data_IF_403957744160
#
_entry.id   IF_403957744160
#
_cell.length_a   1.000
_cell.length_b   1.000
_cell.length_c   1.000
_cell.angle_alpha   90.00
_cell.angle_beta   90.00
_cell.angle_gamma   90.00
#
_symmetry.space_group_name_H-M   'P 1'
#
loop_
_entity.id
_entity.type
_entity.pdbx_description
1 polymer ?
#
# COMPACT_ATOMS: atom_id res chain seq x y z
N UNK A 1 -14.70 -12.61 0.57
CA UNK A 1 -14.97 -11.30 -0.66
C UNK A 1 -13.68 -11.95 -1.67
N UNK A 2 -13.93 -12.32 -2.71
CA UNK A 2 -13.36 -13.29 -3.74
C UNK A 2 -13.02 -12.52 -4.50
N UNK A 3 -12.08 -13.34 -5.69
CA UNK A 3 -10.68 -12.12 -6.63
C UNK A 3 -11.92 -11.37 -7.43
N UNK A 4 -12.84 -11.46 -7.99
CA UNK A 4 -13.57 -10.81 -9.13
C UNK A 4 -14.18 -9.87 -8.23
N UNK A 5 -13.99 -9.28 -7.38
CA UNK A 5 -14.42 -8.53 -6.30
C UNK A 5 -13.53 -7.18 -6.17
N UNK A 6 -11.81 -7.87 -6.23
CA UNK A 6 -10.80 -7.09 -6.18
C UNK A 6 -10.38 -6.93 -7.24
N UNK A 7 -11.10 -7.44 -8.84
CA UNK A 7 -10.02 -7.25 -9.70
C UNK A 7 -10.53 -5.40 -10.12
N UNK A 8 -11.13 -4.63 -9.77
CA UNK A 8 -11.49 -3.56 -10.03
C UNK A 8 -10.06 -2.66 -9.10
N UNK A 9 -9.87 -2.96 -8.16
CA UNK A 9 -9.00 -2.38 -6.94
C UNK A 9 -7.53 -2.83 -7.62
N UNK A 10 -7.32 -4.11 -7.76
CA UNK A 10 -5.80 -4.66 -8.27
C UNK A 10 -5.67 -4.11 -9.38
N UNK A 11 -6.64 -3.83 -10.35
CA UNK A 11 -6.12 -3.05 -11.77
C UNK A 11 -5.70 -1.43 -11.40
N UNK A 12 -6.50 -1.10 -10.38
CA UNK A 12 -6.11 0.49 -9.84
C UNK A 12 -5.10 0.61 -9.42
N UNK A 13 -4.49 -0.68 -8.51
CA UNK A 13 -3.00 -0.36 -7.85
C UNK A 13 -1.64 -1.26 -8.65
N UNK A 14 -2.15 -1.65 -9.77
CA UNK A 14 -1.42 -2.18 -10.59
C UNK A 14 -0.91 -0.99 -11.68
N UNK A 15 -1.98 0.18 -12.05
CA UNK A 15 -2.26 1.21 -13.15
C UNK A 15 -1.15 2.14 -11.90
N UNK A 16 -1.48 2.08 -10.79
CA UNK A 16 -0.88 3.25 -9.88
C UNK A 16 0.80 2.75 -10.10
N UNK A 17 0.72 1.47 -9.25
CA UNK A 17 2.39 1.24 -9.69
C UNK A 17 3.09 1.35 -11.46
N UNK A 18 2.61 1.57 -11.80
CA UNK A 18 3.36 1.71 -13.29
C UNK A 18 3.57 2.93 -13.24
N UNK A 19 2.48 3.66 -13.08
CA UNK A 19 2.22 5.42 -13.65
C UNK A 19 3.10 5.87 -12.12
N UNK A 20 3.64 5.57 -11.37
CA UNK A 20 4.82 5.70 -10.32
C UNK A 20 6.43 5.52 -10.76
N UNK A 21 6.33 4.28 -11.59
CA UNK A 21 7.53 3.87 -12.41
C UNK A 21 7.99 4.79 -12.96
N UNK A 22 6.70 5.47 -13.95
CA UNK A 22 7.45 6.09 -15.13
C UNK A 22 7.35 7.54 -14.75
N UNK A 23 6.85 8.13 -13.72
CA UNK A 23 7.00 9.17 -12.99
C UNK A 23 8.75 9.12 -11.99
N UNK A 24 9.27 7.85 -11.70
CA UNK A 24 10.44 8.13 -11.00
C UNK A 24 11.47 7.83 -11.76
N UNK A 25 11.47 7.41 -13.19
CA UNK A 25 11.95 7.48 -14.35
C UNK A 25 12.28 9.04 -15.24
N UNK A 26 11.04 9.73 -15.21
CA UNK A 26 11.04 11.10 -15.76
C UNK A 26 11.68 12.04 -14.52
N UNK A 27 11.98 11.73 -13.12
CA UNK A 27 12.05 12.44 -12.24
C UNK A 27 13.85 12.16 -12.43
N UNK A 28 14.02 10.52 -12.65
CA UNK A 28 15.69 10.41 -12.73
C UNK A 28 16.17 11.16 -13.87
N UNK A 29 15.63 11.60 -14.78
CA UNK A 29 16.27 11.62 -15.89
C UNK A 29 16.13 13.30 -16.20
N UNK A 30 15.15 13.97 -15.44
CA UNK A 30 15.33 15.65 -15.06
C UNK A 30 16.30 16.02 -13.81
N UNK A 31 16.09 15.30 -12.93
CA UNK A 31 17.19 15.72 -11.88
C UNK A 31 18.79 14.73 -11.76
N UNK A 32 18.30 13.67 -12.37
CA UNK A 32 20.00 13.00 -12.47
C UNK A 32 20.16 11.80 -10.90
N UNK A 33 19.15 12.16 -10.03
CA UNK A 33 18.74 11.27 -8.97
C UNK A 33 17.27 10.67 -8.99
N UNK A 34 17.64 9.01 -8.35
CA UNK A 34 16.00 8.85 -8.33
C UNK A 34 15.08 9.64 -7.30
N UNK A 35 13.84 9.40 -7.30
CA UNK A 35 13.06 10.38 -6.23
C UNK A 35 13.15 9.58 -4.89
N UNK A 36 13.05 10.11 -3.66
CA UNK A 36 12.80 10.05 -2.30
C UNK A 36 11.79 7.95 -2.59
N UNK A 37 12.00 7.59 -1.21
CA UNK A 37 10.84 6.41 -1.23
C UNK A 37 9.44 7.06 -1.05
N UNK A 38 9.78 7.95 -0.29
CA UNK A 38 8.69 8.54 0.52
C UNK A 38 7.84 9.52 -0.72
N UNK A 39 8.63 10.17 -1.65
CA UNK A 39 8.17 10.58 -2.67
C UNK A 39 7.06 9.73 -3.87
N UNK A 40 7.72 8.26 -3.65
CA UNK A 40 6.98 7.56 -4.58
C UNK A 40 5.80 6.91 -3.98
N UNK A 41 5.71 7.11 -2.62
CA UNK A 41 4.69 6.02 -2.02
C UNK A 41 3.95 6.98 -2.05
N UNK A 42 4.36 8.57 -2.03
CA UNK A 42 2.94 9.61 -1.73
C UNK A 42 2.11 9.91 -3.31
N UNK A 43 3.76 9.65 -4.64
CA UNK A 43 2.71 9.64 -5.99
C UNK A 43 1.88 8.22 -6.13
N UNK A 44 2.20 7.39 -5.56
CA UNK A 44 1.83 6.00 -5.88
C UNK A 44 -0.16 5.96 -4.89
N UNK A 45 0.28 6.74 -4.24
CA UNK A 45 -1.17 7.02 -3.12
C UNK A 45 -1.76 8.09 -4.05
N UNK A 46 -1.73 9.09 -4.44
CA UNK A 46 -2.24 10.08 -5.22
C UNK A 46 -2.97 9.68 -6.35
N UNK A 47 -2.47 8.54 -7.09
CA UNK A 47 -2.30 8.09 -8.20
C UNK A 47 -3.82 6.99 -7.56
N UNK A 48 -3.56 6.43 -6.78
CA UNK A 48 -4.88 5.38 -6.50
C UNK A 48 -5.99 6.16 -5.89
N UNK A 49 -5.93 6.99 -5.18
CA UNK A 49 -6.82 8.44 -4.75
C UNK A 49 -7.50 9.04 -5.99
N UNK A 50 -6.69 9.29 -6.60
CA UNK A 50 -7.31 9.89 -8.58
C UNK A 50 -8.62 8.53 -8.96
N UNK A 51 -7.62 7.56 -9.27
CA UNK A 51 -8.34 6.57 -9.90
C UNK A 51 -9.72 5.96 -9.19
N UNK A 52 -9.85 6.19 -7.85
CA UNK A 52 -10.84 5.58 -7.28
C UNK A 52 -11.86 6.78 -7.13
N UNK A 53 -11.35 8.11 -7.34
CA UNK A 53 -12.44 9.38 -6.89
C UNK A 53 -12.89 9.03 -8.87
N UNK A 54 -12.48 8.71 -9.76
CA UNK A 54 -12.92 8.77 -11.11
C UNK A 54 -13.52 7.67 -11.03
N UNK A 55 -13.48 6.41 -10.48
CA UNK A 55 -14.16 5.18 -10.57
C UNK A 55 -15.48 5.20 -9.60
N UNK A 56 -17.01 5.34 -10.27
CA UNK A 56 -18.51 5.45 -10.10
C UNK A 56 -18.35 4.41 -8.89
N UNK A 57 -17.79 3.27 -9.24
CA UNK A 57 -18.08 2.05 -8.41
C UNK A 57 -17.55 2.76 -6.63
N UNK A 58 -16.72 3.48 -6.33
CA UNK A 58 -15.82 3.53 -5.04
C UNK A 58 -16.24 5.28 -4.41
N UNK A 59 -15.76 5.52 -3.36
CA UNK A 59 -16.31 6.70 -2.99
C UNK A 59 -15.37 7.20 -1.72
N UNK A 60 -13.95 7.55 -2.14
CA UNK A 60 -12.89 7.87 -0.89
C UNK A 60 -14.04 8.36 0.51
N UNK A 61 -12.87 8.31 1.74
CA UNK A 61 -13.66 8.47 2.72
C UNK A 61 -12.92 9.96 3.15
N UNK A 62 -13.56 11.12 3.25
CA UNK A 62 -13.26 12.59 3.53
C UNK A 62 -11.74 12.21 4.83
N UNK A 63 -12.37 11.48 5.69
CA UNK A 63 -11.55 11.83 6.74
C UNK A 63 -10.05 11.33 7.13
N UNK A 64 -9.84 10.49 5.83
CA UNK A 64 -8.47 9.60 5.27
C UNK A 64 -7.47 10.13 4.30
N UNK A 65 -7.88 11.54 3.33
CA UNK A 65 -7.46 11.85 2.46
C UNK A 65 -6.17 12.40 3.17
N UNK A 66 -6.63 13.28 4.52
CA UNK A 66 -5.57 14.09 4.89
C UNK A 66 -4.33 13.41 5.90
N UNK A 67 -4.55 11.64 6.30
CA UNK A 67 -3.04 11.18 6.66
C UNK A 67 -2.28 10.39 5.86
N UNK A 68 -2.45 10.70 4.44
CA UNK A 68 -2.18 9.78 3.54
C UNK A 68 -2.87 8.01 3.40
N UNK A 69 -3.65 8.10 3.95
CA UNK A 69 -4.42 6.57 3.70
C UNK A 69 -5.42 6.42 2.81
N UNK A 70 -5.51 5.27 2.37
CA UNK A 70 -6.59 5.48 1.16
C UNK A 70 -8.05 4.41 1.76
N UNK A 71 -8.85 5.41 2.29
CA UNK A 71 -10.41 4.86 2.55
C UNK A 71 -11.01 4.84 1.65
N UNK A 72 -11.82 3.84 1.25
CA UNK A 72 -12.74 4.16 0.38
C UNK A 72 -13.90 3.02 0.75
N UNK A 73 -15.64 3.23 0.52
CA UNK A 73 -16.39 2.63 0.27
C UNK A 73 -16.71 1.97 -1.17
N UNK A 74 -16.87 0.86 -0.94
CA UNK A 74 -17.50 -0.42 -2.27
C UNK A 74 -19.26 0.39 -2.51
N UNK A 75 -19.44 1.10 -2.87
CA UNK A 75 -21.09 1.89 -3.21
C UNK A 75 -21.84 0.57 -3.84
N UNK A 76 -21.03 -0.78 -4.19
CA UNK A 76 -22.16 -1.52 -4.37
C UNK A 76 -22.76 -2.44 -3.13
N UNK A 77 -21.82 -2.43 -2.24
CA UNK A 77 -22.20 -3.29 -1.20
C UNK A 77 -22.03 -2.53 0.18
N UNK A 78 -21.59 -1.27 0.39
CA UNK A 78 -21.80 -0.30 1.64
C UNK A 78 -20.70 -0.92 2.05
N UNK A 79 -19.18 -1.46 1.99
CA UNK A 79 -18.23 -2.14 3.09
C UNK A 79 -17.52 -1.08 2.61
N UNK A 80 -16.83 -0.84 3.60
CA UNK A 80 -15.46 0.06 3.97
C UNK A 80 -14.51 -0.41 4.03
N UNK A 81 -13.16 -0.03 3.12
CA UNK A 81 -11.97 -0.69 3.11
C UNK A 81 -10.83 0.45 3.44
N UNK A 82 -9.66 -0.36 4.09
CA UNK A 82 -8.73 0.92 3.94
C UNK A 82 -7.48 -0.42 3.29
N UNK A 83 -6.82 0.43 2.43
CA UNK A 83 -6.13 -0.11 1.78
C UNK A 83 -4.39 -0.13 2.64
N UNK A 84 -3.51 -0.49 2.76
CA UNK A 84 -2.66 -1.16 3.34
C UNK A 84 -1.50 -1.77 3.09
N UNK A 85 0.05 -1.42 2.50
CA UNK A 85 1.11 -2.06 2.52
C UNK A 85 1.06 -3.21 3.37
N UNK A 86 1.75 -4.44 2.85
CA UNK A 86 2.34 -5.34 3.97
C UNK A 86 3.10 -5.23 4.94
N UNK A 87 4.63 -4.05 4.11
CA UNK A 87 5.06 -3.49 5.18
C UNK A 87 4.93 -2.71 6.33
N UNK A 88 3.48 -2.05 5.57
CA UNK A 88 3.14 -1.19 7.08
C UNK A 88 2.61 -2.11 7.87
N UNK A 89 1.86 -2.89 7.58
CA UNK A 89 1.10 -4.12 8.40
C UNK A 89 2.33 -5.05 9.54
N UNK A 90 3.64 -5.02 8.84
CA UNK A 90 4.69 -5.99 9.22
C UNK A 90 5.06 -5.16 10.75
N UNK A 91 5.16 -3.62 10.05
CA UNK A 91 5.73 -2.28 11.11
C UNK A 91 4.36 -2.49 12.42
N UNK A 92 3.69 -2.21 11.99
CA UNK A 92 2.56 -2.17 12.98
C UNK A 92 2.55 -3.63 14.19
N UNK A 93 2.20 -4.31 13.49
CA UNK A 93 2.70 -5.32 14.38
C UNK A 93 3.83 -5.50 15.49
N UNK A 94 5.01 -5.46 14.67
CA UNK A 94 6.06 -5.24 15.34
C UNK A 94 6.23 -4.19 16.27
N UNK A 95 5.73 -3.25 16.28
CA UNK A 95 5.49 -2.06 17.07
C UNK A 95 4.64 -2.49 18.30
N UNK A 96 3.63 -3.17 17.90
CA UNK A 96 2.61 -3.32 18.66
C UNK A 96 3.08 -4.62 19.77
N UNK A 97 4.14 -5.33 19.73
CA UNK A 97 4.68 -6.40 20.23
C UNK A 97 5.34 -5.80 21.36
N UNK A 98 6.42 -4.86 20.88
CA UNK A 98 7.43 -4.28 21.86
C UNK A 98 6.73 -3.06 22.79
N UNK A 99 5.43 -2.21 22.50
CA UNK A 99 4.99 -1.50 23.26
C UNK A 99 3.82 -2.49 24.56
N UNK A 100 3.61 -3.55 24.22
CA UNK A 100 2.65 -4.65 24.77
C UNK A 100 3.63 -4.82 25.83
N UNK A 101 5.19 -4.86 25.45
CA UNK A 101 5.98 -5.87 26.91
C UNK A 101 5.99 -4.40 27.67
N UNK A 102 6.18 -3.02 27.42
CA UNK A 102 6.82 -1.68 28.34
C UNK A 102 5.68 -1.30 28.77
N UNK A 103 4.13 -1.63 28.16
CA UNK A 103 3.35 -1.25 29.30
C UNK A 103 2.21 -2.42 28.47
N UNK A 104 1.25 -2.79 29.79
CA UNK A 104 0.30 -3.58 29.55
C UNK A 104 -0.80 -2.49 29.03
N UNK A 105 -0.98 -2.19 27.67
CA UNK A 105 -1.83 -2.07 26.92
C UNK A 105 -3.75 -2.37 27.16
N UNK A 106 -4.43 -2.27 27.97
CA UNK A 106 -5.41 -2.07 28.61
C UNK A 106 -6.43 -1.77 27.73
N UNK A 107 -6.39 -0.63 27.16
CA UNK A 107 -7.21 0.01 25.82
C UNK A 107 -7.79 -1.59 25.42
N UNK A 108 -9.22 -1.19 25.65
CA UNK A 108 -10.60 -2.06 25.03
C UNK A 108 -10.19 -1.82 22.79
N UNK A 109 -9.93 -2.92 22.45
CA UNK A 109 -9.79 -3.51 21.56
C UNK A 109 -11.15 -3.63 21.20
N UNK A 110 -11.57 -2.92 19.93
CA UNK A 110 -13.14 -2.69 19.43
C UNK A 110 -12.96 -3.34 17.85
N UNK A 111 -13.80 -3.88 17.69
CA UNK A 111 -14.02 -4.52 15.82
C UNK A 111 -14.11 -3.10 15.57
N UNK A 112 -14.12 -2.79 14.21
CA UNK A 112 -14.01 -2.14 13.52
C UNK A 112 -14.74 -2.68 11.76
N UNK A 113 -15.91 -1.75 11.69
CA UNK A 113 -16.33 -2.24 10.61
C UNK A 113 -16.21 -1.72 9.19
N UNK A 114 -14.84 -1.42 9.15
CA UNK A 114 -13.92 -1.16 7.84
C UNK A 114 -12.77 -2.56 7.60
N UNK A 115 -12.53 -3.02 7.03
CA UNK A 115 -11.93 -3.92 6.17
C UNK A 115 -10.39 -4.00 6.17
N UNK A 116 -9.61 -4.35 5.93
CA UNK A 116 -8.02 -4.13 5.96
C UNK A 116 -8.03 -4.67 4.53
N UNK A 117 -7.62 -3.71 3.42
CA UNK A 117 -7.31 -4.97 1.80
C UNK A 117 -5.62 -4.31 2.20
N UNK A 118 -4.65 -5.13 2.17
CA UNK A 118 -3.20 -4.97 2.00
C UNK A 118 -2.29 -5.93 1.40
N UNK A 119 -2.10 -5.16 0.15
CA UNK A 119 -1.28 -4.98 -0.93
C UNK A 119 -0.23 -5.41 -0.77
N UNK A 120 0.90 -6.00 -1.78
CA UNK A 120 2.09 -6.46 -1.69
C UNK A 120 1.92 -6.67 -3.14
N UNK A 121 3.32 -5.67 -3.57
CA UNK A 121 4.09 -5.87 -5.36
C UNK A 121 4.73 -7.11 -5.24
N UNK A 122 5.46 -8.06 -5.78
CA UNK A 122 5.83 -8.66 -6.44
C UNK A 122 6.14 -9.27 -7.73
N UNK A 123 7.47 -9.96 -7.89
CA UNK A 123 8.18 -10.10 -9.19
C UNK A 123 6.78 -10.94 -10.36
N UNK A 124 5.86 -11.27 -9.83
CA UNK A 124 4.87 -12.37 -10.50
C UNK A 124 3.44 -11.56 -10.60
N UNK A 125 3.40 -10.45 -10.26
CA UNK A 125 2.17 -9.31 -10.09
C UNK A 125 2.35 -9.14 -8.14
N UNK A 126 0.26 -8.49 -8.29
CA UNK A 126 0.70 -8.25 -6.93
C UNK A 126 -0.88 -9.46 -5.87
N UNK A 127 0.04 -8.95 -4.90
CA UNK A 127 -1.10 -9.88 -4.21
C UNK A 127 -1.71 -9.41 -2.79
N UNK A 128 -3.43 -9.23 -2.76
CA UNK A 128 -3.82 -8.75 -2.43
C UNK A 128 -4.50 -10.14 -1.07
N UNK A 129 -4.45 -9.59 0.25
CA UNK A 129 -5.18 -10.17 1.44
C UNK A 129 -6.26 -9.40 2.20
N UNK A 130 -7.07 -9.88 2.90
CA UNK A 130 -7.52 -8.99 3.81
C UNK A 130 -7.52 -9.53 5.30
N UNK A 131 -7.45 -7.83 5.67
CA UNK A 131 -7.48 -8.27 7.38
C UNK A 131 -8.65 -8.12 7.90
N UNK A 132 -9.25 -8.89 9.24
CA UNK A 132 -10.31 -7.81 10.04
C UNK A 132 -9.61 -6.22 10.42
N UNK A 133 -10.40 -5.47 11.06
CA UNK A 133 -9.66 -4.37 11.79
C UNK A 133 -10.01 -4.13 13.04
N UNK A 134 -9.74 -3.52 14.21
CA UNK A 134 -9.75 -2.73 15.28
C UNK A 134 -9.67 -1.16 14.95
N UNK A 135 -10.38 -1.05 16.46
CA UNK A 135 -9.64 0.59 16.92
C UNK A 135 -9.30 0.02 18.51
N UNK A 136 -8.48 1.11 18.66
CA UNK A 136 -7.66 0.67 20.18
C UNK A 136 -8.25 2.56 21.20
N UNK A 137 -9.27 2.05 21.88
CA UNK A 137 -9.77 2.89 22.86
C UNK A 137 -10.82 4.00 21.73
N UNK A 138 -10.47 5.01 22.25
CA UNK A 138 -11.17 6.36 21.38
C UNK A 138 -10.21 7.03 20.44
N UNK A 139 -8.91 6.05 19.63
CA UNK A 139 -8.73 6.35 18.63
C UNK A 139 -9.48 6.16 17.53
N UNK A 140 -9.42 6.88 16.60
CA UNK A 140 -9.82 6.63 15.05
C UNK A 140 -9.42 6.05 14.12
N UNK A 141 -8.07 5.25 14.66
CA UNK A 141 -6.58 4.65 14.10
C UNK A 141 -6.96 3.78 13.88
N UNK A 142 -7.17 2.92 12.18
CA UNK A 142 -7.47 1.59 12.32
C UNK A 142 -6.62 0.79 11.85
N UNK A 143 -6.54 -0.26 12.78
CA UNK A 143 -5.28 -1.12 12.99
C UNK A 143 -5.72 -2.92 12.67
N UNK A 144 -4.44 -3.54 12.12
CA UNK A 144 -4.90 -4.37 11.50
C UNK A 144 -5.09 -5.49 12.55
N UNK A 145 -6.26 -6.22 12.86
CA UNK A 145 -6.77 -6.79 14.16
C UNK A 145 -6.01 -8.46 13.92
N UNK A 146 -6.25 -9.22 13.08
CA UNK A 146 -5.79 -10.48 12.71
C UNK A 146 -4.44 -10.51 10.95
N UNK A 147 -4.43 -11.89 11.39
CA UNK A 147 -3.33 -12.02 10.23
C UNK A 147 -4.26 -12.23 8.80
N UNK A 148 -3.43 -11.52 8.10
CA UNK A 148 -4.03 -10.89 6.73
C UNK A 148 -4.07 -12.25 5.74
N UNK A 149 -5.46 -12.57 5.65
CA UNK A 149 -5.99 -13.89 4.58
C UNK A 149 -5.53 -13.46 3.20
N UNK A 150 -4.81 -14.31 2.48
CA UNK A 150 -4.44 -14.48 0.60
C UNK A 150 -5.75 -14.18 0.37
N UNK A 151 -6.14 -13.43 -1.03
CA UNK A 151 -7.39 -13.53 -1.56
C UNK A 151 -6.79 -14.14 -2.71
N UNK A 152 -5.80 -13.30 -3.80
CA UNK A 152 -5.55 -13.72 -4.99
C UNK A 152 -4.19 -13.00 -5.04
N UNK A 153 -3.45 -13.53 -6.15
CA UNK A 153 -2.52 -13.06 -7.06
C UNK A 153 -2.78 -12.63 -8.63
N UNK A 154 -2.41 -11.11 -8.02
CA UNK A 154 -2.87 -10.59 -10.21
C UNK A 154 -1.71 -10.06 -11.08
N UNK A 155 -1.17 -10.38 -11.82
CA UNK A 155 -0.55 -10.78 -12.62
C UNK A 155 -0.28 -9.36 -13.60
N UNK A 156 0.58 -9.12 -13.82
CA UNK A 156 1.25 -7.92 -14.59
C UNK A 156 0.65 -8.03 -16.08
N UNK A 157 -0.83 -7.27 -16.16
CA UNK A 157 -0.69 -7.66 -17.63
C UNK A 157 0.12 -7.39 -18.88
N UNK A 158 0.95 -8.36 -19.44
CA UNK A 158 2.44 -7.84 -20.24
C UNK A 158 1.92 -7.70 -21.73
N UNK A 159 0.50 -7.53 -22.34
CA UNK A 159 0.44 -7.70 -23.93
C UNK A 159 0.14 -6.34 -24.13
N UNK A 160 -0.33 -5.27 -23.57
CA UNK A 160 -0.26 -3.54 -23.81
C UNK A 160 0.67 -2.51 -23.22
N UNK A 161 1.80 -3.35 -22.83
CA UNK A 161 3.07 -2.49 -22.48
C UNK A 161 4.10 -2.67 -23.48
N UNK A 162 4.24 -3.46 -25.07
CA UNK A 162 4.66 -4.21 -25.16
C UNK A 162 5.43 -3.00 -26.37
N UNK A 163 4.55 -1.89 -26.17
CA UNK A 163 5.25 -0.48 -27.07
C UNK A 163 5.75 0.56 -26.30
N UNK A 164 6.08 0.36 -24.64
CA UNK A 164 6.56 0.86 -23.91
C UNK A 164 8.09 0.07 -23.13
N UNK A 165 9.25 0.76 -23.71
CA UNK A 165 10.26 0.09 -23.66
C UNK A 165 10.65 -1.22 -22.23
N UNK A 166 11.71 -2.05 -23.02
CA UNK A 166 12.63 -2.82 -22.87
C UNK A 166 11.30 -2.84 -21.71
N UNK A 167 11.35 -4.95 -21.93
CA UNK A 167 10.55 -5.91 -20.48
C UNK A 167 12.03 -5.84 -19.30
N UNK A 168 11.24 -5.68 -18.70
CA UNK A 168 11.80 -5.54 -16.94
C UNK A 168 12.90 -6.81 -16.86
N UNK A 169 14.34 -6.29 -16.45
CA UNK A 169 15.03 -7.11 -16.22
C UNK A 169 15.32 -7.44 -15.13
N UNK A 170 15.28 -8.33 -14.46
CA UNK A 170 14.65 -8.85 -12.32
C UNK A 170 16.10 -9.65 -12.53
N UNK A 171 17.03 -9.55 -13.27
CA UNK A 171 18.88 -10.68 -12.50
C UNK A 171 19.44 -9.13 -11.43
N UNK A 172 19.14 -7.92 -12.66
CA UNK A 172 19.30 -6.73 -12.02
C UNK A 172 18.56 -6.66 -10.53
N UNK A 173 19.09 -6.27 -9.17
CA UNK A 173 18.44 -5.89 -8.03
C UNK A 173 17.40 -4.54 -8.18
N UNK A 174 15.98 -5.14 -7.49
CA UNK A 174 14.52 -5.36 -8.45
C UNK A 174 14.21 -4.10 -8.00
N UNK A 175 13.44 -2.73 -8.48
CA UNK A 175 13.17 -1.37 -8.47
C UNK A 175 11.94 -1.46 -7.59
N UNK A 176 11.59 -2.19 -7.22
CA UNK A 176 10.40 -2.31 -5.83
C UNK A 176 10.76 -2.78 -5.03
N UNK A 177 11.36 -3.85 -4.69
CA UNK A 177 12.21 -4.66 -3.39
C UNK A 177 13.39 -3.26 -3.25
N UNK A 178 14.02 -2.91 -4.28
CA UNK A 178 14.89 -1.64 -3.68
C UNK A 178 14.13 -0.26 -3.61
N UNK A 179 13.30 -0.07 -3.09
CA UNK A 179 12.39 0.86 -2.97
C UNK A 179 12.22 1.03 -0.95
N UNK A 180 13.76 0.87 -0.84
CA UNK A 180 14.03 0.81 0.65
C UNK A 180 13.57 -0.19 1.46
N UNK A 181 14.84 -1.25 1.84
CA UNK A 181 14.40 -1.54 3.24
C UNK A 181 14.61 -0.27 4.24
N UNK A 182 13.81 -1.01 5.17
CA UNK A 182 13.82 0.67 6.54
C UNK A 182 15.35 0.62 7.28
N UNK A 183 16.14 0.10 6.62
CA UNK A 183 17.43 -0.18 6.89
C UNK A 183 18.75 0.89 6.52
N UNK A 184 18.39 1.91 6.23
CA UNK A 184 19.39 2.88 6.30
C UNK A 184 19.06 4.01 6.44
N UNK A 185 18.98 4.19 7.88
CA UNK A 185 19.39 5.51 8.90
C UNK A 185 20.30 5.07 10.33
N UNK A 186 21.46 4.24 9.78
CA UNK A 186 22.22 3.90 10.44
C UNK A 186 23.50 4.30 9.12
N UNK A 187 24.07 5.48 9.54
CA UNK A 187 25.28 6.49 8.89
C UNK A 187 25.33 7.73 8.47
N UNK A 188 24.04 8.71 9.47
CA UNK A 188 24.80 10.08 9.16
C UNK A 188 25.14 10.22 10.57
N UNK A 189 26.20 9.93 10.78
CA UNK A 189 27.04 10.60 12.52
C UNK A 189 28.28 10.16 12.35
N UNK A 190 29.19 10.20 11.67
CA UNK A 190 30.50 10.59 11.91
C UNK A 190 31.12 11.28 11.17
N UNK A 191 31.36 12.43 11.12
CA UNK A 191 32.06 13.73 10.89
C UNK A 191 32.22 14.63 11.94
N UNK A 192 33.65 14.17 12.81
CA UNK A 192 34.96 14.36 13.00
C UNK A 192 35.61 13.46 13.86
#
# INVERSE_FOLDING_TARGET
MDKARLDPVATHLITSYVDTGSYSQRFKDDHHVPPSLMAKVHHLRSVIQALLVDDSNYELAPSYVDYGRVEFTDLKTGERYLLKSSKAVAIETATARQNGSLFPITNLIRPSDIKVIVYRFQRAGLELSIAPASTRGRSEKIHVADAPVLVDVWPYQTDELADQTKPFDQTARDNFADLGDLGHDQGVGEFE
#
